data_IF_718548170965
#
_entry.id   IF_718548170965
#
_cell.length_a   1.000
_cell.length_b   1.000
_cell.length_c   1.000
_cell.angle_alpha   90.00
_cell.angle_beta   90.00
_cell.angle_gamma   90.00
#
_symmetry.space_group_name_H-M   'P 1'
#
loop_
_entity.id
_entity.type
_entity.pdbx_description
1 polymer ?
#
# COMPACT_ATOMS: atom_id res chain seq x y z
N UNK A 1 0.48 -10.10 -12.04
CA UNK A 1 0.30 -8.74 -11.52
C UNK A 1 1.35 -7.83 -12.12
N UNK A 2 1.74 -7.03 -12.79
CA UNK A 2 2.83 -6.10 -12.89
C UNK A 2 3.48 -4.97 -12.57
N UNK A 3 3.66 -4.24 -12.15
CA UNK A 3 3.79 -2.86 -11.83
C UNK A 3 4.89 -2.14 -12.56
N UNK A 4 5.08 -0.97 -12.84
CA UNK A 4 5.95 0.27 -12.79
C UNK A 4 6.03 1.06 -11.97
N UNK A 5 7.09 1.52 -11.48
CA UNK A 5 7.27 2.01 -10.28
C UNK A 5 8.49 3.34 -10.51
N UNK A 6 7.97 4.19 -9.81
CA UNK A 6 8.85 5.62 -10.08
C UNK A 6 8.52 6.33 -8.93
N UNK A 7 9.67 6.85 -8.07
CA UNK A 7 10.41 7.62 -6.90
C UNK A 7 9.70 8.95 -7.65
N UNK A 8 8.67 9.79 -7.66
CA UNK A 8 8.26 11.12 -8.03
C UNK A 8 8.80 12.35 -7.05
N UNK A 9 9.15 12.19 -5.66
CA UNK A 9 9.21 12.90 -4.84
C UNK A 9 10.10 12.22 -3.69
N UNK A 10 10.87 13.16 -2.96
CA UNK A 10 11.46 12.04 -1.49
C UNK A 10 10.49 10.94 -0.88
N UNK A 11 9.25 11.46 -0.79
CA UNK A 11 8.23 10.61 0.25
C UNK A 11 7.19 9.92 -0.82
N UNK A 12 7.21 10.14 -2.00
CA UNK A 12 6.51 9.65 -2.88
C UNK A 12 6.51 8.56 -3.73
N UNK A 13 5.85 7.47 -4.12
CA UNK A 13 5.91 6.21 -5.13
C UNK A 13 4.49 6.47 -6.09
N UNK A 14 4.73 6.56 -7.20
CA UNK A 14 3.72 6.20 -8.15
C UNK A 14 4.00 5.11 -8.74
N UNK A 15 2.95 4.30 -8.78
CA UNK A 15 3.09 2.74 -9.39
C UNK A 15 1.46 2.87 -10.37
N UNK A 16 2.05 2.14 -11.53
CA UNK A 16 1.00 1.57 -12.73
C UNK A 16 1.12 0.53 -12.63
N UNK A 17 0.00 -0.12 -11.78
CA UNK A 17 -0.28 -1.80 -11.98
C UNK A 17 -1.06 -1.92 -13.19
N UNK A 18 -0.28 -3.35 -13.79
CA UNK A 18 -1.40 -3.44 -14.99
C UNK A 18 -1.57 -5.40 -14.72
N UNK A 19 -2.91 -5.36 -14.22
CA UNK A 19 -3.29 -7.15 -13.94
C UNK A 19 -3.84 -7.91 -15.45
N UNK A 20 -3.87 -9.31 -15.15
CA UNK A 20 -4.08 -9.63 -16.46
C UNK A 20 -5.36 -8.98 -17.19
N UNK A 21 -5.66 -8.90 -19.00
CA UNK A 21 -6.62 -8.42 -19.23
C UNK A 21 -6.01 -7.00 -19.60
N UNK A 22 -5.38 -6.52 -19.16
CA UNK A 22 -4.26 -5.06 -19.86
C UNK A 22 -5.16 -3.72 -18.36
N UNK A 23 -6.14 -4.20 -17.91
CA UNK A 23 -6.45 -3.34 -17.06
C UNK A 23 -5.00 -2.72 -16.27
N UNK A 24 -4.93 -1.33 -16.30
CA UNK A 24 -4.13 -0.31 -15.79
C UNK A 24 -4.79 0.39 -14.40
N UNK A 25 -4.11 0.36 -13.28
CA UNK A 25 -4.27 1.39 -12.12
C UNK A 25 -3.44 1.99 -11.87
N UNK A 26 -3.74 3.50 -11.22
CA UNK A 26 -2.37 4.44 -11.51
C UNK A 26 -2.62 4.63 -9.75
N UNK A 27 -1.21 4.42 -8.87
CA UNK A 27 -1.90 4.85 -7.49
C UNK A 27 -0.36 5.36 -6.83
N UNK A 28 -0.89 6.44 -6.49
CA UNK A 28 0.12 7.53 -5.39
C UNK A 28 0.20 6.77 -4.15
N UNK A 29 1.29 6.34 -3.58
CA UNK A 29 1.82 6.09 -2.21
C UNK A 29 2.26 7.11 -1.47
N UNK A 30 2.23 7.23 0.15
CA UNK A 30 3.61 7.80 0.96
C UNK A 30 4.75 6.77 1.21
N UNK A 31 5.44 7.28 1.04
CA UNK A 31 6.82 6.09 1.31
C UNK A 31 6.40 4.47 0.64
N UNK A 32 5.79 4.37 -0.72
CA UNK A 32 5.71 2.98 -0.85
C UNK A 32 4.49 2.24 -0.19
N UNK A 33 4.01 2.44 1.38
CA UNK A 33 3.05 1.91 1.94
C UNK A 33 1.37 2.45 2.21
N UNK A 34 1.86 3.81 2.74
CA UNK A 34 -0.05 4.59 2.65
C UNK A 34 -0.17 5.02 1.29
N UNK A 35 -1.60 4.68 1.27
CA UNK A 35 -2.33 4.85 -0.32
C UNK A 35 -2.40 6.15 -0.01
N UNK A 36 -2.02 7.07 -0.78
CA UNK A 36 -2.29 8.98 -0.99
C UNK A 36 -3.64 9.05 -2.00
N UNK A 37 -3.66 7.96 -2.90
CA UNK A 37 -4.66 8.39 -4.25
C UNK A 37 -4.82 6.63 -5.13
N UNK A 38 -5.93 6.75 -5.69
CA UNK A 38 -5.54 5.32 -6.82
C UNK A 38 -6.76 5.72 -7.76
N UNK A 39 -6.38 6.18 -8.79
CA UNK A 39 -7.04 5.81 -10.23
C UNK A 39 -7.04 4.93 -11.18
N UNK A 40 -8.22 4.59 -11.73
CA UNK A 40 -8.44 3.57 -12.22
C UNK A 40 -10.04 3.35 -13.32
N UNK A 41 -10.14 2.80 -14.27
CA UNK A 41 -11.34 2.87 -14.81
C UNK A 41 -12.65 3.37 -14.39
N UNK A 42 -12.53 2.72 -12.57
CA UNK A 42 -14.03 2.75 -12.12
C UNK A 42 -14.03 3.61 -11.01
N UNK A 43 -12.91 3.76 -10.28
CA UNK A 43 -12.47 4.30 -9.09
C UNK A 43 -11.13 5.42 -9.37
N UNK A 44 -11.88 6.56 -8.83
CA UNK A 44 -11.28 8.22 -8.79
C UNK A 44 -11.12 8.20 -7.03
N UNK A 45 -10.44 7.68 -6.21
CA UNK A 45 -10.26 7.72 -4.61
C UNK A 45 -8.76 8.23 -4.22
N UNK A 46 -9.02 9.12 -3.15
CA UNK A 46 -7.81 9.34 -2.10
C UNK A 46 -8.45 9.61 -0.80
N UNK A 47 -7.50 9.14 -0.39
CA UNK A 47 -6.85 9.68 0.85
C UNK A 47 -6.60 10.98 1.98
N UNK A 48 -7.43 11.76 2.27
CA UNK A 48 -6.63 12.62 2.73
C UNK A 48 -6.60 12.46 4.21
N UNK A 49 -5.33 12.64 4.84
CA UNK A 49 -4.72 12.09 5.97
C UNK A 49 -5.26 13.26 6.60
N UNK A 50 -5.86 12.32 7.97
CA UNK A 50 -6.03 13.52 9.49
C UNK A 50 -4.84 13.50 10.32
N UNK A 51 -4.28 12.43 10.57
CA UNK A 51 -2.65 12.61 10.99
C UNK A 51 -1.89 12.51 10.05
N UNK A 52 -0.39 13.02 11.10
CA UNK A 52 0.93 13.17 9.92
C UNK A 52 1.40 11.98 9.76
N UNK A 53 1.25 11.82 8.41
CA UNK A 53 2.12 10.68 7.59
C UNK A 53 3.30 10.18 8.15
N UNK A 54 4.13 11.43 8.73
CA UNK A 54 5.62 11.05 8.99
C UNK A 54 5.72 10.18 10.58
N UNK A 55 4.55 10.14 11.13
CA UNK A 55 4.54 8.98 12.40
C UNK A 55 4.38 7.95 11.64
N UNK A 56 4.31 7.29 10.73
CA UNK A 56 4.43 5.87 10.43
C UNK A 56 5.41 5.38 10.88
N UNK A 57 6.91 6.25 10.76
CA UNK A 57 8.00 6.11 10.24
C UNK A 57 8.85 6.77 11.57
N UNK A 58 10.25 6.06 11.62
CA UNK A 58 10.77 4.41 11.31
C UNK A 58 9.77 3.09 11.48
N UNK A 59 9.56 2.11 11.01
CA UNK A 59 8.88 0.99 11.27
C UNK A 59 10.05 -0.03 11.47
N UNK A 60 10.35 -0.45 12.72
CA UNK A 60 11.33 -1.52 12.88
C UNK A 60 10.40 -2.68 13.54
N UNK A 61 11.31 -3.80 13.96
CA UNK A 61 10.26 -4.98 14.66
C UNK A 61 9.37 -4.62 15.74
N UNK A 62 8.08 -5.15 15.29
CA UNK A 62 7.24 -4.98 16.94
C UNK A 62 6.79 -3.23 16.58
N UNK A 63 7.39 -2.80 15.61
CA UNK A 63 6.12 -1.29 15.76
C UNK A 63 4.71 -1.87 15.18
N UNK A 64 4.28 -0.73 15.95
CA UNK A 64 2.60 -0.48 15.92
C UNK A 64 2.37 1.41 16.05
N UNK A 65 1.70 1.54 14.68
CA UNK A 65 1.30 2.70 14.31
C UNK A 65 -0.17 3.06 14.02
N UNK A 66 -0.72 4.13 13.91
CA UNK A 66 -1.97 4.35 13.50
C UNK A 66 -1.95 5.41 13.17
N UNK A 67 -2.95 5.66 11.62
CA UNK A 67 -3.10 6.75 11.14
C UNK A 67 -4.47 6.80 10.65
N UNK A 68 -5.31 7.95 10.70
CA UNK A 68 -6.77 8.21 10.52
C UNK A 68 -6.81 8.71 9.46
N UNK A 69 -7.48 9.01 7.93
CA UNK A 69 -7.46 9.90 7.31
C UNK A 69 -9.48 9.56 6.70
N UNK A 70 -9.41 10.32 6.22
CA UNK A 70 -10.54 10.06 5.51
C UNK A 70 -10.59 9.57 3.70
N UNK A 71 -11.30 8.57 3.46
CA UNK A 71 -11.46 8.33 1.65
C UNK A 71 -12.19 9.70 1.28
N UNK A 72 -11.81 9.96 0.39
CA UNK A 72 -12.66 10.99 -0.68
C UNK A 72 -12.59 10.79 -1.83
N UNK A 73 -13.43 11.33 -2.81
CA UNK A 73 -13.88 11.44 -4.46
C UNK A 73 -14.43 12.82 -4.76
N UNK A 74 -13.60 13.03 -5.87
CA UNK A 74 -14.15 14.34 -6.04
C UNK A 74 -15.33 15.55 -5.99
N UNK A 75 -16.49 14.49 -5.63
CA UNK A 75 -17.67 15.06 -5.25
C UNK A 75 -18.25 14.79 -3.56
N UNK A 76 -17.17 13.97 -3.08
CA UNK A 76 -17.73 13.50 -1.15
C UNK A 76 -16.45 13.34 -0.78
N UNK A 77 -16.62 13.61 0.08
CA UNK A 77 -15.63 12.83 1.33
C UNK A 77 -16.22 11.88 2.60
N UNK A 78 -15.95 10.81 3.07
CA UNK A 78 -16.45 9.76 3.74
C UNK A 78 -15.99 10.25 4.71
N UNK A 79 -16.21 9.42 6.24
CA UNK A 79 -16.41 9.47 7.26
C UNK A 79 -14.68 8.77 7.38
N UNK A 80 -14.10 9.12 8.95
CA UNK A 80 -12.81 8.71 9.10
C UNK A 80 -12.39 7.19 9.13
N UNK A 81 -11.27 6.88 9.05
CA UNK A 81 -10.86 5.56 8.76
C UNK A 81 -10.10 5.84 9.38
N UNK A 82 -9.56 5.00 11.00
CA UNK A 82 -8.28 4.43 11.06
C UNK A 82 -7.77 2.87 10.73
N UNK A 83 -6.45 3.33 10.34
CA UNK A 83 -5.41 2.18 9.92
C UNK A 83 -4.64 1.97 10.58
N UNK A 84 -4.36 0.66 11.45
CA UNK A 84 -3.45 0.04 12.50
C UNK A 84 -2.43 -0.49 11.73
N UNK A 85 -1.30 -0.30 12.01
CA UNK A 85 0.19 -1.11 11.17
C UNK A 85 0.43 -1.75 12.76
N UNK A 86 0.87 -2.71 12.13
CA UNK A 86 1.66 -3.90 13.02
C UNK A 86 2.50 -4.27 12.62
N UNK A 87 4.29 -4.05 12.53
CA UNK A 87 4.76 -5.36 12.27
C UNK A 87 5.39 -6.47 12.73
N UNK A 88 4.46 -7.27 12.30
CA UNK A 88 4.25 -8.61 13.32
C UNK A 88 5.44 -9.89 12.94
N UNK A 89 6.54 -9.48 11.64
CA UNK A 89 7.45 -10.29 11.41
C UNK A 89 8.49 -9.81 10.29
N UNK A 90 9.26 -10.64 9.82
CA UNK A 90 10.09 -10.26 8.55
C UNK A 90 10.14 -11.57 7.80
N UNK A 91 10.14 -11.55 6.17
CA UNK A 91 9.96 -12.76 5.63
C UNK A 91 10.82 -11.96 4.12
N UNK A 92 11.81 -13.34 3.61
CA UNK A 92 12.43 -12.98 2.06
C UNK A 92 11.13 -13.14 1.36
N UNK A 93 11.41 -12.46 0.33
CA UNK A 93 10.22 -12.36 -0.88
C UNK A 93 11.10 -12.46 -2.23
N UNK A 94 10.82 -13.89 -2.87
CA UNK A 94 11.52 -13.97 -4.52
C UNK A 94 10.93 -12.94 -5.49
N UNK A 95 11.43 -11.91 -6.26
CA UNK A 95 10.73 -11.33 -7.57
C UNK A 95 11.71 -11.64 -8.58
N UNK A 96 11.45 -12.41 -9.10
CA UNK A 96 11.97 -13.12 -10.37
C UNK A 96 13.55 -13.80 -9.69
N UNK A 97 14.39 -12.81 -9.99
CA UNK A 97 15.87 -13.82 -9.55
C UNK A 97 16.34 -12.97 -8.09
N UNK A 98 15.87 -12.16 -8.01
CA UNK A 98 16.18 -11.60 -6.78
C UNK A 98 14.98 -11.44 -5.26
N UNK A 99 16.19 -11.69 -4.45
CA UNK A 99 15.14 -11.79 -3.30
C UNK A 99 15.41 -10.59 -2.33
N UNK A 100 14.25 -10.77 -1.85
CA UNK A 100 14.08 -9.10 -0.89
C UNK A 100 13.66 -9.30 0.64
N UNK A 101 14.64 -8.55 1.54
CA UNK A 101 14.47 -8.64 2.63
C UNK A 101 12.69 -7.89 3.10
N UNK A 102 11.55 -8.67 3.37
CA UNK A 102 10.63 -7.21 3.71
C UNK A 102 10.20 -7.30 4.93
N UNK A 103 9.47 -6.37 5.62
CA UNK A 103 8.82 -6.06 7.07
C UNK A 103 7.01 -7.21 6.75
N UNK A 104 6.77 -7.93 7.77
CA UNK A 104 5.67 -8.16 7.33
C UNK A 104 4.50 -7.44 8.29
N UNK A 105 3.89 -6.63 7.40
CA UNK A 105 2.85 -5.38 8.38
C UNK A 105 1.63 -5.94 8.09
N UNK A 106 0.94 -6.21 9.54
CA UNK A 106 -0.39 -6.33 9.79
C UNK A 106 -1.38 -4.97 9.33
N UNK A 107 -2.31 -4.77 8.43
CA UNK A 107 -2.98 -3.71 8.03
C UNK A 107 -4.20 -3.95 8.84
N UNK A 108 -5.40 -3.07 10.05
CA UNK A 108 -6.33 -3.27 10.63
C UNK A 108 -6.69 -1.92 10.16
N UNK A 109 -8.10 -1.79 9.15
CA UNK A 109 -9.01 -0.46 8.84
C UNK A 109 -10.16 -0.45 9.85
N UNK A 110 -10.37 0.85 10.35
CA UNK A 110 -11.59 0.15 11.50
C UNK A 110 -12.23 1.86 11.32
N UNK A 111 -13.55 1.94 11.48
CA UNK A 111 -14.51 3.34 10.75
C UNK A 111 -14.64 3.76 12.56
N UNK A 112 -15.18 5.00 12.92
CA UNK A 112 -15.14 5.74 14.10
C UNK A 112 -15.55 4.95 15.30
N UNK A 113 -16.60 3.44 15.50
CA UNK A 113 -17.10 3.23 16.11
C UNK A 113 -16.09 1.80 16.82
N UNK A 114 -14.89 1.73 16.37
CA UNK A 114 -13.70 0.69 16.03
C UNK A 114 -14.15 -0.87 15.74
N UNK A 115 -15.18 -0.50 14.50
CA UNK A 115 -15.30 -1.49 13.95
C UNK A 115 -14.41 -2.15 12.95
N UNK A 116 -14.17 -3.05 13.02
CA UNK A 116 -13.04 -3.61 11.74
C UNK A 116 -13.60 -3.62 10.28
N UNK A 117 -13.03 -2.92 9.66
CA UNK A 117 -13.63 -2.90 7.91
C UNK A 117 -13.08 -4.06 7.40
N UNK A 118 -11.91 -4.21 7.26
CA UNK A 118 -10.92 -4.68 6.72
C UNK A 118 -9.56 -5.07 7.36
N UNK A 119 -9.30 -6.15 6.88
CA UNK A 119 -7.62 -6.72 7.18
C UNK A 119 -7.06 -7.45 5.94
N UNK A 120 -5.96 -6.74 6.03
CA UNK A 120 -4.08 -7.82 5.43
C UNK A 120 -3.31 -7.33 5.72
N UNK A 121 -2.33 -7.94 5.25
CA UNK A 121 -0.78 -8.21 5.64
C UNK A 121 -0.03 -7.34 4.22
N UNK A 122 0.96 -6.25 4.55
CA UNK A 122 1.61 -6.01 3.02
C UNK A 122 2.97 -6.25 3.83
N UNK A 123 3.73 -6.90 2.53
CA UNK A 123 5.30 -7.48 2.41
C UNK A 123 5.87 -5.80 2.15
N UNK A 124 6.19 -4.66 3.24
CA UNK A 124 7.26 -4.01 2.89
C UNK A 124 8.73 -4.29 2.33
N UNK A 125 9.17 -4.01 1.60
CA UNK A 125 10.69 -3.80 1.30
C UNK A 125 11.08 -2.26 2.04
N UNK A 126 11.79 -2.18 3.15
CA UNK A 126 12.51 -0.73 3.49
C UNK A 126 13.73 -0.56 2.23
N UNK A 127 14.64 -1.49 1.74
CA UNK A 127 15.18 -0.91 0.94
C UNK A 127 14.55 -0.25 -0.61
N UNK A 128 13.86 -1.14 -1.06
CA UNK A 128 12.96 -0.32 -2.03
C UNK A 128 11.84 0.87 -2.04
N UNK A 129 11.43 1.19 -0.77
CA UNK A 129 10.69 1.86 -0.27
C UNK A 129 9.52 1.50 -0.63
N UNK A 130 9.07 0.49 -0.64
CA UNK A 130 8.08 0.12 -1.62
C UNK A 130 7.35 -1.56 -0.49
N UNK A 131 5.91 -1.91 -1.04
CA UNK A 131 5.11 -3.02 -0.53
C UNK A 131 4.90 -3.80 -2.18
N UNK A 132 5.72 -4.93 -1.66
CA UNK A 132 5.75 -5.98 -3.02
C UNK A 132 4.28 -7.10 -2.39
N UNK A 133 4.03 -6.92 -1.89
CA UNK A 133 3.01 -7.69 -2.05
C UNK A 133 1.73 -7.08 -0.94
N UNK A 134 0.97 -8.66 -1.18
CA UNK A 134 -0.20 -8.36 0.34
C UNK A 134 -0.54 -9.96 0.31
N UNK A 135 -1.13 -10.16 2.07
CA UNK A 135 -1.46 -11.53 2.31
C UNK A 135 -3.21 -11.05 2.58
N UNK A 136 -3.97 -12.06 2.17
CA UNK A 136 -5.61 -11.88 2.61
C UNK A 136 -5.90 -12.99 3.31
N UNK A 137 -6.08 -12.74 4.84
CA UNK A 137 -6.74 -13.76 5.36
C UNK A 137 -8.58 -13.90 4.76
N UNK A 138 -8.96 -15.25 3.77
CA UNK A 138 -9.95 -15.54 3.60
C UNK A 138 -11.01 -16.20 4.63
N UNK A 139 -12.36 -16.67 4.20
CA UNK A 139 -12.90 -17.63 4.91
C UNK A 139 -12.66 -18.97 4.97
N UNK A 140 -12.85 -19.82 5.56
CA UNK A 140 -12.17 -21.10 5.80
C UNK A 140 -10.90 -21.03 6.41
N UNK A 141 -10.24 -20.02 6.69
CA UNK A 141 -9.21 -20.24 7.52
C UNK A 141 -7.71 -20.31 5.73
N UNK A 142 -7.88 -19.86 4.43
CA UNK A 142 -7.22 -20.06 3.77
C UNK A 142 -6.67 -18.49 3.67
N UNK A 143 -5.59 -18.30 3.04
CA UNK A 143 -4.73 -17.36 2.28
C UNK A 143 -4.75 -17.49 0.96
N UNK A 144 -4.77 -15.72 0.46
CA UNK A 144 -4.03 -15.63 -0.64
C UNK A 144 -3.13 -14.64 -0.51
N UNK A 145 -1.81 -14.77 -0.96
CA UNK A 145 -0.73 -13.89 -1.26
C UNK A 145 -0.74 -13.80 -2.54
N UNK A 146 -0.75 -11.97 -2.68
CA UNK A 146 -0.50 -11.66 -4.28
C UNK A 146 0.64 -10.62 -3.78
N UNK A 147 1.57 -11.29 -5.07
CA UNK A 147 2.79 -10.37 -4.98
C UNK A 147 2.94 -10.12 -6.10
N UNK A 148 3.67 -9.31 -6.65
CA UNK A 148 4.17 -8.61 -7.69
C UNK A 148 5.06 -9.65 -8.59
N UNK A 149 4.83 -9.97 -9.91
CA UNK A 149 5.74 -11.23 -10.75
C UNK A 149 7.15 -10.20 -11.81
N UNK A 150 6.98 -8.60 -11.20
CA UNK A 150 7.97 -8.13 -11.93
C UNK A 150 7.76 -6.89 -11.24
N UNK A 151 8.70 -6.03 -10.94
CA UNK A 151 8.98 -4.49 -10.69
C UNK A 151 9.87 -3.94 -11.40
N UNK A 152 9.50 -2.89 -12.16
CA UNK A 152 10.06 -2.05 -13.08
C UNK A 152 10.21 -0.55 -13.10
N UNK A 153 11.18 0.43 -13.22
CA UNK A 153 10.97 1.68 -13.10
C UNK A 153 9.93 2.36 -14.69
N UNK A 154 9.44 3.02 -14.12
CA UNK A 154 8.12 3.84 -14.80
C UNK A 154 9.41 4.66 -15.58
N UNK A 155 8.97 5.33 -16.96
CA UNK A 155 9.91 6.03 -17.73
C UNK A 155 9.55 7.20 -17.21
N UNK A 156 10.59 8.20 -17.18
CA UNK A 156 10.38 9.77 -16.86
C UNK A 156 9.35 10.09 -17.98
N UNK A 157 8.23 10.76 -17.46
CA UNK A 157 7.83 11.74 -17.34
C UNK A 157 8.13 12.45 -17.35
N UNK A 158 8.20 14.04 -18.18
CA UNK A 158 8.54 15.58 -18.07
C UNK A 158 7.39 16.12 -17.09
N UNK A 159 8.49 17.23 -15.90
CA UNK A 159 8.14 17.34 -14.49
C UNK A 159 6.95 18.65 -14.97
N UNK A 160 5.64 18.27 -14.32
CA UNK A 160 4.02 19.44 -14.63
C UNK A 160 5.11 20.74 -14.74
#
# INVERSE_FOLDING_TARGET
MQAEVRQTSENFVHVVNTYPGGTKQDVIYYRGLFEISRFDKVARRFNVPLTDLRSIFPLDSKSRRAVTFAPADPGKVGAPISQEMTVVGQENLQLGHCTYPVLTIRNRFMNAEGRVLSEHTDFYSADLGFVLGKRYDEKGGRQTTMLYQSIRPLSRSAPL
#
